data_IF_766552210481
#
_entry.id   IF_766552210481
#
_cell.length_a   1.000
_cell.length_b   1.000
_cell.length_c   1.000
_cell.angle_alpha   90.00
_cell.angle_beta   90.00
_cell.angle_gamma   90.00
#
_symmetry.space_group_name_H-M   'P 1'
#
loop_
_entity.id
_entity.type
_entity.pdbx_description
1 polymer ?
#
# COMPACT_ATOMS: atom_id res chain seq x y z
N UNK A 1 12.12 -34.29 -19.31
CA UNK A 1 10.93 -33.59 -20.24
C UNK A 1 11.06 -32.16 -19.72
N UNK A 2 11.42 -31.25 -20.73
CA UNK A 2 11.51 -29.77 -21.16
C UNK A 2 10.11 -29.09 -21.14
N UNK A 3 9.67 -28.67 -20.09
CA UNK A 3 8.63 -27.79 -19.79
C UNK A 3 8.62 -26.62 -20.78
N UNK A 4 8.33 -26.30 -22.24
CA UNK A 4 8.49 -25.57 -23.31
C UNK A 4 7.42 -24.32 -22.28
N UNK A 5 8.15 -23.60 -21.99
CA UNK A 5 7.44 -22.04 -21.31
C UNK A 5 7.09 -21.57 -22.29
N UNK A 6 5.90 -21.57 -22.23
CA UNK A 6 4.72 -20.50 -23.45
C UNK A 6 4.89 -19.62 -22.98
N UNK A 7 5.52 -18.36 -23.90
CA UNK A 7 5.82 -17.32 -23.79
C UNK A 7 4.29 -16.31 -24.61
N UNK A 8 3.56 -16.84 -24.24
CA UNK A 8 1.74 -16.82 -24.07
C UNK A 8 1.95 -15.92 -22.52
N UNK A 9 1.24 -14.37 -23.38
CA UNK A 9 0.98 -12.90 -22.49
C UNK A 9 2.23 -12.20 -21.53
N UNK A 10 3.56 -12.28 -22.35
CA UNK A 10 3.78 -10.51 -22.24
C UNK A 10 2.38 -10.35 -22.82
N UNK A 11 1.33 -9.45 -22.06
CA UNK A 11 0.26 -8.82 -22.54
C UNK A 11 1.18 -7.44 -22.51
N UNK A 12 0.60 -6.82 -23.86
CA UNK A 12 0.70 -5.40 -24.27
C UNK A 12 -0.20 -4.88 -23.14
N UNK A 13 0.78 -3.88 -22.25
CA UNK A 13 -0.55 -3.35 -20.98
C UNK A 13 -0.44 -2.05 -21.87
N UNK A 14 -2.24 -1.99 -21.38
CA UNK A 14 -2.13 -0.55 -22.49
C UNK A 14 -2.14 0.59 -21.15
N UNK A 15 -0.72 1.17 -20.95
CA UNK A 15 -0.78 2.44 -19.82
C UNK A 15 -2.27 3.27 -20.38
N UNK A 16 -3.25 3.75 -19.02
CA UNK A 16 -3.34 5.01 -19.24
C UNK A 16 -2.92 6.18 -20.20
N UNK A 17 -3.84 7.26 -20.62
CA UNK A 17 -3.43 8.34 -21.14
C UNK A 17 -2.86 9.06 -19.91
N UNK A 18 -1.58 9.62 -20.07
CA UNK A 18 -1.15 10.76 -19.04
C UNK A 18 -1.81 11.88 -18.38
N UNK A 19 -2.44 12.42 -19.11
CA UNK A 19 -3.83 13.31 -18.51
C UNK A 19 -4.72 12.76 -17.54
N UNK A 20 -5.26 11.37 -17.79
CA UNK A 20 -5.71 10.50 -16.84
C UNK A 20 -5.24 10.09 -15.68
N UNK A 21 -3.88 9.76 -16.11
CA UNK A 21 -3.03 10.04 -15.01
C UNK A 21 -2.64 11.45 -13.71
N UNK A 22 -3.01 12.42 -14.84
CA UNK A 22 -2.58 13.74 -14.01
C UNK A 22 -4.06 13.99 -13.33
N UNK A 23 -4.87 13.70 -14.00
CA UNK A 23 -6.39 14.32 -13.02
C UNK A 23 -7.06 13.07 -12.05
N UNK A 24 -6.46 12.14 -11.93
CA UNK A 24 -6.28 11.53 -10.80
C UNK A 24 -5.65 11.27 -9.90
N UNK A 25 -4.33 12.21 -9.93
CA UNK A 25 -3.42 12.48 -9.20
C UNK A 25 -3.41 13.31 -8.49
N UNK A 26 -4.05 14.64 -9.10
CA UNK A 26 -4.40 15.80 -8.21
C UNK A 26 -5.98 15.80 -7.61
N UNK A 27 -7.41 14.25 -7.90
CA UNK A 27 -7.61 13.96 -7.07
C UNK A 27 -7.36 13.96 -5.82
N UNK A 28 -6.52 12.82 -5.55
CA UNK A 28 -5.78 12.36 -4.38
C UNK A 28 -4.61 13.26 -3.47
N UNK A 29 -4.24 14.14 -4.50
CA UNK A 29 -3.77 15.51 -3.69
C UNK A 29 -4.70 16.06 -2.70
N UNK A 30 -5.61 16.31 -3.11
CA UNK A 30 -6.81 17.23 -2.59
C UNK A 30 -7.16 16.57 -1.64
N UNK A 31 -7.72 15.30 -1.81
CA UNK A 31 -7.91 14.33 -0.79
C UNK A 31 -7.04 14.22 0.64
N UNK A 32 -5.56 14.22 0.07
CA UNK A 32 -4.43 14.21 0.93
C UNK A 32 -4.32 15.35 1.89
N UNK A 33 -4.19 15.87 1.22
CA UNK A 33 -4.12 17.82 2.02
C UNK A 33 -5.25 17.89 2.88
N UNK A 34 -6.80 17.65 2.11
CA UNK A 34 -7.88 17.26 3.28
C UNK A 34 -7.36 16.55 4.41
N UNK A 35 -6.74 15.24 4.36
CA UNK A 35 -6.30 14.27 5.12
C UNK A 35 -5.66 15.12 6.11
N UNK A 36 -4.58 15.51 5.43
CA UNK A 36 -3.40 15.96 6.59
C UNK A 36 -4.02 17.43 7.50
N UNK A 37 -5.31 18.05 6.96
CA UNK A 37 -6.04 18.93 7.79
C UNK A 37 -5.97 18.98 9.09
N UNK A 38 -7.19 17.27 9.18
CA UNK A 38 -7.79 16.54 9.69
C UNK A 38 -6.94 15.64 10.65
N UNK A 39 -6.00 15.48 9.89
CA UNK A 39 -4.62 14.60 11.05
C UNK A 39 -4.26 15.19 12.04
N UNK A 40 -3.65 16.37 11.70
CA UNK A 40 -3.15 17.59 12.45
C UNK A 40 -4.21 18.07 13.48
N UNK A 41 -5.18 17.80 13.04
CA UNK A 41 -6.30 18.26 14.09
C UNK A 41 -6.58 17.43 15.40
N UNK A 42 -6.48 16.41 14.57
CA UNK A 42 -6.68 14.76 15.74
C UNK A 42 -5.68 14.71 16.33
N UNK A 43 -4.22 14.82 15.83
CA UNK A 43 -3.11 14.78 16.72
C UNK A 43 -2.98 16.11 17.87
N UNK A 44 -3.75 16.99 18.04
CA UNK A 44 -3.33 17.45 18.88
C UNK A 44 -2.15 18.80 19.11
N UNK A 45 -1.69 18.97 17.87
CA UNK A 45 -0.40 19.73 17.60
C UNK A 45 -1.13 21.23 18.41
N UNK A 46 -0.50 21.13 20.02
CA UNK A 46 -0.42 21.73 20.99
C UNK A 46 0.42 23.14 20.18
N UNK A 47 0.21 24.12 19.28
CA UNK A 47 0.46 25.13 19.27
C UNK A 47 -0.56 26.17 20.09
N UNK A 48 -0.78 27.26 20.30
CA UNK A 48 -1.48 28.49 21.00
C UNK A 48 -2.10 28.46 20.00
N UNK A 49 -3.62 27.62 20.02
CA UNK A 49 -4.83 27.91 19.48
C UNK A 49 -5.61 28.55 19.79
N UNK A 50 -5.36 29.94 19.04
CA UNK A 50 -6.40 30.95 18.87
C UNK A 50 -7.54 31.03 17.81
N UNK A 51 -8.64 31.28 18.27
CA UNK A 51 -9.81 31.15 17.40
C UNK A 51 -9.85 31.30 15.67
N UNK A 52 -8.97 32.54 15.55
CA UNK A 52 -8.61 32.29 13.78
C UNK A 52 -7.52 31.41 13.64
N UNK A 53 -7.02 30.49 14.49
CA UNK A 53 -6.50 29.67 13.31
C UNK A 53 -7.39 28.01 13.10
N UNK A 54 -9.04 27.88 13.82
CA UNK A 54 -9.40 27.24 13.54
C UNK A 54 -10.56 27.46 12.14
N UNK A 55 -10.45 29.23 12.51
CA UNK A 55 -11.80 29.70 11.21
C UNK A 55 -10.74 29.77 9.60
N UNK A 56 -9.08 29.71 9.81
CA UNK A 56 -8.20 29.43 8.97
C UNK A 56 -8.27 28.21 8.19
N UNK A 57 -8.21 27.28 9.22
CA UNK A 57 -8.60 25.77 8.76
C UNK A 57 -9.92 25.12 7.62
N UNK A 58 -11.30 25.78 8.87
CA UNK A 58 -12.38 25.45 8.22
C UNK A 58 -12.56 26.18 6.83
N UNK A 59 -12.14 27.23 6.43
CA UNK A 59 -11.55 28.43 4.78
C UNK A 59 -10.49 27.52 4.25
N UNK A 60 -9.74 26.67 4.57
CA UNK A 60 -8.69 26.28 3.88
C UNK A 60 -9.63 24.58 3.32
N UNK A 61 -10.46 24.22 4.11
CA UNK A 61 -11.06 22.95 3.86
C UNK A 61 -12.26 23.01 3.11
N UNK A 62 -12.82 24.21 2.82
CA UNK A 62 -13.62 24.69 2.03
C UNK A 62 -13.20 25.12 0.57
N UNK A 63 -11.71 25.84 0.63
CA UNK A 63 -11.49 26.14 -0.53
C UNK A 63 -10.89 24.65 -1.27
N UNK A 64 -10.01 23.37 -0.37
CA UNK A 64 -10.08 22.35 -1.31
C UNK A 64 -11.33 21.63 -1.93
N UNK A 65 -12.29 21.44 -1.09
CA UNK A 65 -13.73 21.15 -2.01
C UNK A 65 -13.95 21.88 -2.69
N UNK A 66 -13.98 23.30 -3.00
CA UNK A 66 -14.53 23.76 -3.93
C UNK A 66 -13.38 23.60 -5.22
N UNK A 67 -11.90 24.04 -5.07
CA UNK A 67 -11.13 23.39 -5.82
C UNK A 67 -11.36 22.10 -6.30
N UNK A 68 -11.97 21.23 -6.28
CA UNK A 68 -12.23 19.95 -6.89
C UNK A 68 -13.46 20.27 -7.84
N UNK A 69 -14.66 20.49 -7.19
CA UNK A 69 -15.41 21.20 -8.21
C UNK A 69 -14.56 22.46 -9.49
N UNK A 70 -14.26 22.95 -9.45
CA UNK A 70 -14.10 24.15 -9.80
C UNK A 70 -13.04 23.85 -10.92
N UNK A 71 -12.05 23.15 -10.39
CA UNK A 71 -11.40 22.14 -11.58
C UNK A 71 -11.62 21.27 -12.56
N UNK A 72 -12.95 21.02 -12.19
CA UNK A 72 -13.38 19.46 -12.90
C UNK A 72 -13.21 18.41 -12.52
N UNK A 73 -12.49 18.21 -11.27
CA UNK A 73 -12.33 16.85 -10.85
C UNK A 73 -12.79 16.04 -10.26
N UNK A 74 -14.38 16.21 -10.35
CA UNK A 74 -15.44 15.81 -9.19
C UNK A 74 -15.73 14.93 -10.32
N UNK A 75 -15.72 14.56 -12.05
CA UNK A 75 -15.60 13.33 -13.02
C UNK A 75 -14.59 12.62 -12.54
N UNK A 76 -13.71 12.41 -12.15
CA UNK A 76 -12.55 11.61 -11.86
C UNK A 76 -12.44 11.17 -10.74
N UNK A 77 -12.86 12.10 -9.34
CA UNK A 77 -13.23 11.60 -8.16
C UNK A 77 -14.25 10.71 -7.80
N UNK A 78 -13.62 9.77 -6.78
CA UNK A 78 -15.13 8.60 -6.01
C UNK A 78 -15.81 9.18 -5.59
N UNK A 79 -17.05 8.61 -5.14
CA UNK A 79 -18.28 8.98 -4.44
C UNK A 79 -17.55 8.98 -2.79
N UNK A 80 -17.10 8.26 -2.48
CA UNK A 80 -16.22 8.46 -1.34
C UNK A 80 -15.24 9.22 -1.10
N UNK A 81 -14.59 10.40 -1.57
CA UNK A 81 -13.65 11.01 -1.68
C UNK A 81 -14.51 12.48 -1.98
N UNK A 82 -15.52 12.19 -2.22
CA UNK A 82 -16.45 13.77 -2.49
C UNK A 82 -16.94 13.74 -1.24
N UNK A 83 -17.69 12.50 -0.55
CA UNK A 83 -17.98 12.76 0.52
C UNK A 83 -17.38 13.20 1.53
N UNK A 84 -15.89 12.39 1.53
CA UNK A 84 -15.10 13.08 2.44
C UNK A 84 -14.85 14.71 2.30
N UNK A 85 -14.67 14.92 1.08
CA UNK A 85 -14.67 16.32 1.01
C UNK A 85 -15.34 17.25 1.96
N UNK A 86 -16.74 16.55 1.37
CA UNK A 86 -18.30 17.57 2.02
C UNK A 86 -18.37 18.08 3.27
N UNK A 87 -17.63 16.67 4.24
CA UNK A 87 -17.60 16.76 5.74
C UNK A 87 -17.16 18.23 6.35
N UNK A 88 -17.70 18.79 7.28
CA UNK A 88 -17.25 19.83 8.04
C UNK A 88 -15.36 19.21 8.58
N UNK A 89 -15.10 20.16 8.68
CA UNK A 89 -13.57 20.10 9.40
C UNK A 89 -13.94 19.67 10.70
N UNK A 90 -13.11 18.74 11.17
CA UNK A 90 -13.09 17.83 12.40
C UNK A 90 -14.48 16.89 12.04
N UNK A 91 -15.18 16.46 11.23
CA UNK A 91 -16.14 15.61 11.29
C UNK A 91 -15.50 13.80 10.61
N UNK A 92 -14.43 14.25 10.33
CA UNK A 92 -13.55 13.20 9.93
C UNK A 92 -13.76 11.35 10.79
N UNK A 93 -14.70 10.11 10.72
CA UNK A 93 -14.97 9.37 10.92
C UNK A 93 -13.41 8.25 11.21
N UNK A 94 -13.42 7.21 11.87
CA UNK A 94 -12.12 7.01 11.75
C UNK A 94 -11.68 6.32 10.49
N UNK A 95 -12.66 5.78 9.85
CA UNK A 95 -12.46 5.07 8.95
C UNK A 95 -11.82 6.18 7.30
N UNK A 96 -12.22 6.76 7.35
CA UNK A 96 -11.95 8.24 6.98
C UNK A 96 -10.51 8.44 6.65
N UNK A 97 -9.99 8.49 8.39
CA UNK A 97 -8.36 8.28 7.93
C UNK A 97 -7.20 7.35 7.73
N UNK A 98 -8.32 6.32 7.21
CA UNK A 98 -6.99 5.02 6.28
C UNK A 98 -7.02 5.65 5.17
N UNK A 99 -7.75 6.81 4.24
CA UNK A 99 -7.46 6.94 3.01
C UNK A 99 -5.65 7.91 3.44
N UNK A 100 -5.20 8.28 4.02
CA UNK A 100 -3.57 8.54 4.75
C UNK A 100 -2.72 7.37 4.00
N UNK A 101 -3.38 6.11 3.78
CA UNK A 101 -2.64 4.93 2.99
C UNK A 101 -2.08 5.32 1.12
N UNK A 102 -3.12 6.27 1.02
CA UNK A 102 -3.04 6.41 -0.76
C UNK A 102 -1.93 7.31 -0.74
N UNK A 103 -1.16 7.74 0.25
CA UNK A 103 0.23 8.53 0.05
C UNK A 103 1.45 7.58 -1.09
N UNK A 104 0.82 6.08 -0.57
CA UNK A 104 1.92 5.32 -1.88
C UNK A 104 1.39 5.53 -3.12
N UNK A 105 0.06 4.93 -2.96
CA UNK A 105 -0.72 5.32 -5.01
C UNK A 105 -0.11 6.57 -5.03
N UNK A 106 -0.49 7.63 -4.89
CA UNK A 106 -0.27 9.32 -5.20
C UNK A 106 1.48 9.22 -5.84
N UNK A 107 2.35 8.64 -4.98
CA UNK A 107 3.80 8.25 -5.20
C UNK A 107 3.70 7.79 -6.46
N UNK A 108 2.61 6.83 -6.48
CA UNK A 108 3.38 5.74 -8.02
C UNK A 108 2.33 6.14 -9.36
N UNK A 109 2.06 7.06 -9.10
CA UNK A 109 1.11 7.94 -10.19
C UNK A 109 2.33 9.19 -11.06
N UNK A 110 2.90 10.18 -9.49
CA UNK A 110 4.27 10.66 -10.23
C UNK A 110 5.62 10.29 -10.44
N UNK A 111 5.73 8.96 -9.96
CA UNK A 111 6.44 8.37 -10.93
C UNK A 111 6.09 8.14 -12.21
N UNK A 112 4.89 7.37 -12.60
CA UNK A 112 4.26 7.25 -13.52
C UNK A 112 4.49 8.24 -14.72
N UNK A 113 4.73 9.75 -13.93
CA UNK A 113 4.20 10.74 -14.99
C UNK A 113 5.55 11.61 -14.86
N UNK A 114 7.21 10.86 -14.57
CA UNK A 114 8.08 10.87 -14.21
C UNK A 114 8.02 12.19 -13.54
N UNK A 115 7.85 12.52 -12.39
CA UNK A 115 7.54 13.79 -11.46
C UNK A 115 8.83 13.24 -10.13
N UNK A 116 9.07 11.62 -9.62
CA UNK A 116 9.43 11.53 -9.23
C UNK A 116 10.59 10.34 -10.37
N UNK A 117 12.04 10.06 -9.77
CA UNK A 117 12.91 9.52 -10.39
C UNK A 117 13.13 7.87 -9.92
N UNK A 118 12.54 7.71 -8.66
CA UNK A 118 12.65 5.98 -8.29
C UNK A 118 10.96 6.04 -7.17
N UNK A 119 10.93 4.43 -7.48
CA UNK A 119 10.06 4.11 -5.98
C UNK A 119 10.79 3.49 -5.04
N UNK A 120 10.58 4.47 -4.01
CA UNK A 120 11.33 3.64 -3.09
C UNK A 120 10.94 2.39 -2.15
N UNK A 121 12.04 1.39 -1.49
CA UNK A 121 11.74 -0.31 -1.04
C UNK A 121 10.36 -0.09 -0.61
N UNK A 122 10.14 -1.49 -0.30
CA UNK A 122 8.51 -1.53 0.10
C UNK A 122 8.60 -1.18 1.98
N UNK A 123 9.82 -0.91 2.04
CA UNK A 123 9.96 -1.13 3.59
C UNK A 123 9.91 0.50 3.77
N UNK A 124 10.03 1.63 2.95
CA UNK A 124 9.75 2.89 3.09
C UNK A 124 8.74 3.55 2.20
N UNK A 125 8.06 4.61 2.98
CA UNK A 125 7.35 5.06 2.42
C UNK A 125 7.69 6.36 1.51
N UNK A 126 7.06 6.89 0.31
CA UNK A 126 7.69 8.10 -0.58
C UNK A 126 7.47 9.50 0.71
N UNK A 127 9.12 10.30 0.07
CA UNK A 127 8.30 11.41 0.99
C UNK A 127 7.21 12.39 0.34
N UNK A 128 6.53 12.23 1.92
CA UNK A 128 5.18 13.30 1.08
C UNK A 128 5.44 14.51 1.18
N UNK A 129 6.18 15.04 1.61
CA UNK A 129 6.51 16.43 1.24
C UNK A 129 7.14 17.11 -0.07
N UNK A 130 7.90 16.20 -0.48
CA UNK A 130 8.33 16.09 -1.91
C UNK A 130 7.67 15.69 -3.13
N UNK A 131 6.38 14.73 -2.55
CA UNK A 131 5.57 14.36 -3.84
C UNK A 131 4.71 15.60 -3.55
N UNK A 132 3.94 16.34 -2.44
CA UNK A 132 3.53 17.07 -2.88
C UNK A 132 3.99 18.50 -3.79
N UNK A 133 4.71 18.61 -3.06
CA UNK A 133 5.78 19.93 -3.75
C UNK A 133 5.89 19.59 -5.37
N UNK A 134 6.14 18.63 -5.55
CA UNK A 134 6.78 17.83 -7.08
C UNK A 134 5.41 18.49 -8.40
N UNK A 135 3.92 18.49 -7.85
CA UNK A 135 3.05 18.90 -8.85
C UNK A 135 3.05 20.41 -8.79
N UNK A 136 3.47 20.83 -7.95
CA UNK A 136 3.35 22.65 -7.68
C UNK A 136 1.45 22.90 -7.51
N UNK A 137 0.89 21.92 -7.24
CA UNK A 137 -0.88 22.07 -6.94
C UNK A 137 -0.93 22.80 -5.99
N UNK A 138 -1.28 23.79 -5.84
CA UNK A 138 -2.11 24.74 -4.30
C UNK A 138 -3.70 24.24 -4.25
N UNK A 139 -3.56 23.52 -2.67
CA UNK A 139 -4.89 22.77 -2.56
C UNK A 139 -6.56 23.93 -2.82
N UNK A 140 -5.86 25.23 -2.14
CA UNK A 140 -6.72 26.05 -2.31
C UNK A 140 -7.09 26.82 -4.21
N UNK A 141 -5.96 27.12 -4.61
CA UNK A 141 -6.16 27.50 -6.11
C UNK A 141 -6.06 26.61 -7.29
N UNK A 142 -7.53 26.80 -7.75
CA UNK A 142 -8.18 25.48 -8.66
C UNK A 142 -7.25 25.58 -10.16
N UNK A 143 -6.48 27.18 -10.22
CA UNK A 143 -5.75 27.41 -11.54
C UNK A 143 -4.45 26.47 -11.57
N UNK A 144 -4.16 25.87 -10.42
CA UNK A 144 -2.70 25.22 -9.99
C UNK A 144 -3.02 23.96 -10.59
N UNK A 145 -3.97 23.33 -10.18
CA UNK A 145 -4.47 22.10 -11.09
C UNK A 145 -4.41 22.18 -12.79
N UNK A 146 -5.17 22.86 -13.13
CA UNK A 146 -4.97 23.10 -15.00
C UNK A 146 -3.62 23.18 -15.06
N UNK A 147 -2.83 23.75 -14.50
CA UNK A 147 -1.47 23.98 -14.89
C UNK A 147 -0.72 23.19 -14.64
N UNK A 148 -1.35 22.11 -13.61
CA UNK A 148 -0.53 20.54 -13.64
C UNK A 148 -0.51 19.31 -14.73
N UNK A 149 -1.90 19.62 -15.35
CA UNK A 149 -2.85 18.67 -16.02
C UNK A 149 -2.44 19.05 -17.64
N UNK A 150 -2.66 20.37 -17.61
CA UNK A 150 -2.23 20.89 -19.32
C UNK A 150 -1.14 20.01 -20.21
N UNK A 151 0.21 20.44 -19.33
CA UNK A 151 1.30 19.82 -20.23
C UNK A 151 0.79 17.89 -20.78
N UNK A 152 0.19 17.56 -20.21
CA UNK A 152 -0.62 16.02 -19.87
C UNK A 152 -1.42 15.97 -21.26
N UNK A 153 -2.43 17.08 -21.29
CA UNK A 153 -3.49 16.99 -22.42
C UNK A 153 -3.05 17.27 -23.80
N UNK A 154 -1.74 18.19 -23.70
CA UNK A 154 -0.89 18.66 -24.93
C UNK A 154 0.18 17.30 -25.60
N UNK A 155 0.40 16.62 -24.54
CA UNK A 155 1.64 15.44 -24.77
C UNK A 155 0.85 14.02 -25.19
N UNK A 156 0.45 13.56 -26.84
CA UNK A 156 0.19 12.02 -26.50
C UNK A 156 1.25 11.28 -26.36
N UNK A 157 2.72 12.04 -26.35
CA UNK A 157 3.66 10.97 -25.85
C UNK A 157 3.77 11.14 -24.27
N UNK A 158 3.34 9.75 -23.70
CA UNK A 158 3.80 9.51 -22.31
C UNK A 158 5.46 9.83 -22.50
N UNK A 159 6.26 10.78 -21.24
CA UNK A 159 7.45 10.33 -21.21
C UNK A 159 7.78 9.29 -21.34
N UNK A 160 9.08 8.99 -21.91
CA UNK A 160 9.10 7.38 -21.61
C UNK A 160 9.55 6.57 -21.39
N UNK A 161 8.82 6.30 -20.32
CA UNK A 161 8.72 5.32 -19.52
C UNK A 161 9.14 3.62 -20.11
N UNK A 162 10.30 3.32 -19.78
CA UNK A 162 10.08 2.11 -20.68
C UNK A 162 9.70 1.17 -19.66
N UNK A 163 8.84 0.04 -20.82
CA UNK A 163 8.37 -0.74 -20.45
C UNK A 163 8.33 -1.84 -19.91
N UNK A 164 10.01 -1.90 -19.50
CA UNK A 164 10.46 -2.96 -18.82
C UNK A 164 10.57 -2.71 -17.24
N UNK A 165 10.96 -1.06 -17.34
CA UNK A 165 11.00 -0.97 -16.32
C UNK A 165 9.49 -0.89 -15.93
N UNK A 166 8.23 -0.74 -16.34
CA UNK A 166 6.89 -0.67 -15.59
C UNK A 166 6.75 -1.82 -15.50
N UNK A 167 6.83 -2.76 -16.00
CA UNK A 167 6.63 -3.58 -15.93
C UNK A 167 7.45 -4.53 -14.85
N UNK A 168 8.65 -4.35 -14.46
CA UNK A 168 9.53 -4.82 -13.63
C UNK A 168 9.06 -4.13 -11.61
N UNK A 169 8.76 -2.87 -11.82
CA UNK A 169 7.98 -2.52 -10.70
C UNK A 169 6.54 -3.07 -10.75
N UNK A 170 5.83 -3.63 -11.32
CA UNK A 170 4.42 -4.09 -11.45
C UNK A 170 4.85 -5.12 -10.60
N UNK A 171 5.89 -5.92 -11.18
CA UNK A 171 6.29 -7.49 -10.58
C UNK A 171 6.96 -7.63 -9.32
N UNK A 172 7.51 -6.91 -9.04
CA UNK A 172 8.29 -6.04 -7.61
C UNK A 172 7.01 -5.82 -6.68
N UNK A 173 5.62 -5.21 -7.03
CA UNK A 173 4.84 -4.73 -6.37
C UNK A 173 4.13 -6.02 -6.10
N UNK A 174 3.54 -6.65 -6.95
CA UNK A 174 2.65 -8.09 -6.98
C UNK A 174 3.62 -8.91 -6.07
N UNK A 175 4.91 -9.00 -6.13
CA UNK A 175 5.84 -9.78 -5.33
C UNK A 175 5.56 -9.32 -3.56
N UNK A 176 5.64 -8.13 -3.27
CA UNK A 176 5.55 -7.86 -2.12
C UNK A 176 3.84 -7.79 -1.37
N UNK A 177 3.23 -7.70 -2.08
CA UNK A 177 1.82 -7.94 -2.17
C UNK A 177 1.67 -9.18 -1.54
N UNK A 178 1.84 -10.19 -2.12
CA UNK A 178 1.63 -11.72 -2.69
C UNK A 178 2.93 -12.07 -0.72
N UNK A 179 3.56 -11.53 -0.60
CA UNK A 179 4.56 -11.96 0.61
C UNK A 179 3.53 -11.54 1.84
N UNK A 180 3.20 -10.17 1.50
CA UNK A 180 2.21 -10.05 2.59
C UNK A 180 1.13 -10.41 2.58
N UNK A 181 0.15 -11.18 2.25
CA UNK A 181 -0.95 -12.31 2.27
C UNK A 181 -0.72 -13.44 2.85
N UNK A 182 0.77 -14.27 2.09
CA UNK A 182 1.21 -14.89 2.54
C UNK A 182 1.36 -14.27 4.30
N UNK A 183 1.42 -13.65 4.49
CA UNK A 183 1.77 -14.31 6.54
C UNK A 183 0.60 -14.01 7.17
N UNK A 184 -0.29 -13.29 6.32
CA UNK A 184 -1.99 -13.17 7.10
C UNK A 184 -2.41 -15.07 6.87
N UNK A 185 -2.05 -16.04 5.89
CA UNK A 185 -2.08 -17.48 5.97
C UNK A 185 -1.23 -18.05 6.67
N UNK A 186 0.11 -17.59 7.67
CA UNK A 186 1.21 -18.25 8.14
C UNK A 186 0.21 -17.86 9.54
N UNK A 187 -0.80 -16.50 9.77
CA UNK A 187 -1.59 -16.48 11.00
C UNK A 187 -2.31 -17.14 11.31
N UNK A 188 -3.10 -17.84 9.90
CA UNK A 188 -4.28 -18.47 9.76
C UNK A 188 -3.98 -19.61 10.14
N UNK A 189 -2.61 -20.60 9.90
CA UNK A 189 -1.94 -21.88 10.33
C UNK A 189 -2.04 -21.93 11.88
N UNK A 190 -1.66 -21.04 12.24
CA UNK A 190 -0.83 -20.99 13.83
C UNK A 190 -2.49 -21.02 14.71
N UNK A 191 -3.53 -20.66 14.13
CA UNK A 191 -5.17 -20.21 14.61
C UNK A 191 -5.49 -21.96 14.17
N UNK A 192 -4.97 -22.32 13.28
CA UNK A 192 -5.74 -23.78 13.19
C UNK A 192 -5.13 -24.79 14.15
N UNK A 193 -3.92 -24.61 14.13
CA UNK A 193 -2.72 -25.67 14.89
C UNK A 193 -3.10 -25.38 16.19
N UNK A 194 -3.96 -24.45 16.90
CA UNK A 194 -3.80 -24.01 17.98
C UNK A 194 -5.39 -24.61 18.38
N UNK A 195 -6.56 -24.60 17.44
CA UNK A 195 -8.04 -24.69 17.24
C UNK A 195 -7.79 -26.35 17.51
N UNK A 196 -6.93 -27.08 16.59
CA UNK A 196 -6.61 -28.51 16.46
C UNK A 196 -6.07 -29.12 17.72
N UNK A 197 -5.58 -28.38 19.00
CA UNK A 197 -5.10 -28.86 20.07
C UNK A 197 -6.14 -28.51 21.19
N UNK A 198 -6.70 -27.45 21.01
CA UNK A 198 -7.89 -27.67 21.90
C UNK A 198 -9.05 -28.91 21.87
N UNK A 199 -9.60 -29.08 20.55
CA UNK A 199 -10.42 -29.94 20.54
C UNK A 199 -10.36 -31.35 21.42
N UNK A 200 -8.97 -32.24 22.04
CA UNK A 200 -9.42 -33.13 22.64
C UNK A 200 -9.47 -33.09 24.02
N UNK A 201 -9.16 -32.03 25.05
CA UNK A 201 -9.71 -31.23 26.37
C UNK A 201 -10.92 -31.06 26.40
N UNK A 202 -11.71 -30.90 25.37
CA UNK A 202 -13.22 -30.52 25.56
C UNK A 202 -13.73 -31.91 25.68
N UNK A 203 -13.40 -33.18 24.85
CA UNK A 203 -13.89 -34.26 24.94
C UNK A 203 -13.70 -35.12 26.04
N UNK A 204 -13.00 -34.86 26.93
CA UNK A 204 -12.12 -35.88 28.55
C UNK A 204 -13.04 -35.24 29.76
N UNK A 205 -13.83 -33.51 29.73
CA UNK A 205 -14.04 -33.34 30.92
C UNK A 205 -15.27 -33.40 30.66
N UNK A 206 -16.64 -34.34 30.77
CA UNK A 206 -18.29 -34.65 30.44
C UNK A 206 -18.43 -33.78 31.83
N UNK A 207 -19.73 -32.77 31.59
CA UNK A 207 -20.13 -31.85 32.25
C UNK A 207 -19.38 -30.61 32.97
N UNK A 208 -19.80 -29.78 32.03
CA UNK A 208 -19.80 -27.84 31.77
C UNK A 208 -19.89 -27.33 30.42
N UNK A 209 -20.96 -26.62 30.48
CA UNK A 209 -21.37 -25.58 29.35
C UNK A 209 -20.12 -24.77 29.05
N UNK A 210 -19.14 -25.60 28.82
CA UNK A 210 -18.48 -24.44 28.02
C UNK A 210 -18.29 -23.75 26.50
N UNK A 211 -18.57 -22.32 26.91
CA UNK A 211 -18.62 -22.14 25.63
C UNK A 211 -17.20 -22.20 24.30
N UNK A 212 -17.52 -22.38 23.06
CA UNK A 212 -16.03 -22.74 22.35
C UNK A 212 -14.83 -21.71 22.83
N UNK A 213 -13.95 -22.00 22.50
CA UNK A 213 -12.71 -20.83 22.44
C UNK A 213 -13.33 -19.98 21.31
N UNK A 214 -13.00 -18.35 21.55
CA UNK A 214 -12.92 -17.52 20.01
C UNK A 214 -12.50 -17.99 18.90
N UNK A 215 -11.35 -18.97 19.05
CA UNK A 215 -10.30 -19.19 18.48
C UNK A 215 -11.39 -20.37 17.56
N UNK A 216 -11.48 -21.15 18.27
CA UNK A 216 -12.22 -22.38 17.50
C UNK A 216 -13.61 -22.59 16.77
N UNK A 217 -14.08 -21.39 17.05
CA UNK A 217 -15.24 -20.48 16.35
C UNK A 217 -14.89 -19.59 15.33
N UNK A 218 -13.89 -19.02 14.97
CA UNK A 218 -13.01 -18.34 14.02
C UNK A 218 -12.91 -19.26 13.29
N UNK A 219 -12.41 -20.29 13.43
CA UNK A 219 -11.56 -21.20 12.85
C UNK A 219 -12.65 -22.54 11.77
N UNK A 220 -13.81 -22.54 12.50
CA UNK A 220 -14.93 -23.46 12.00
C UNK A 220 -15.25 -23.33 10.71
N UNK A 221 -15.51 -21.76 9.64
CA UNK A 221 -16.07 -21.58 9.03
C UNK A 221 -14.91 -21.50 7.33
N UNK A 222 -13.65 -21.54 7.91
CA UNK A 222 -12.86 -21.42 7.22
C UNK A 222 -12.51 -22.57 6.05
N UNK A 223 -13.10 -21.97 4.68
CA UNK A 223 -12.70 -23.34 3.34
C UNK A 223 -11.57 -23.71 3.33
N UNK A 224 -11.96 -25.55 3.22
CA UNK A 224 -10.74 -26.50 3.00
C UNK A 224 -9.99 -26.10 1.96
N UNK A 225 -9.51 -25.25 1.22
CA UNK A 225 -8.90 -24.87 0.30
C UNK A 225 -7.66 -23.74 0.81
N UNK A 226 -8.40 -22.71 1.86
CA UNK A 226 -8.12 -21.63 2.50
C UNK A 226 -7.44 -22.65 3.51
N UNK A 227 -7.70 -23.37 4.33
CA UNK A 227 -6.72 -24.04 5.49
C UNK A 227 -5.36 -24.99 4.72
N UNK A 228 -5.68 -25.37 3.78
CA UNK A 228 -4.85 -26.46 2.71
C UNK A 228 -3.68 -25.26 2.46
N UNK A 229 -4.04 -24.03 1.60
CA UNK A 229 -3.24 -23.06 1.42
C UNK A 229 -2.26 -22.84 2.72
N UNK A 230 -2.86 -22.16 3.69
CA UNK A 230 -2.20 -21.93 4.78
C UNK A 230 -1.43 -23.31 5.58
N UNK A 231 -1.45 -24.26 5.65
CA UNK A 231 -1.10 -25.50 6.01
C UNK A 231 0.68 -25.61 4.96
N UNK A 232 0.52 -24.96 3.55
CA UNK A 232 1.29 -25.55 2.39
C UNK A 232 2.07 -23.92 2.31
N UNK A 233 1.70 -22.76 3.23
CA UNK A 233 2.38 -21.68 3.28
C UNK A 233 4.09 -21.74 3.70
N UNK A 234 4.36 -22.48 4.68
CA UNK A 234 5.70 -22.74 5.04
C UNK A 234 7.31 -23.29 4.18
N UNK A 235 6.26 -24.03 3.36
CA UNK A 235 6.96 -24.71 2.03
C UNK A 235 6.84 -23.38 0.97
N UNK A 236 6.00 -23.08 0.68
CA UNK A 236 5.70 -22.27 -0.43
C UNK A 236 6.77 -21.31 -0.36
N UNK A 237 6.86 -20.38 0.45
CA UNK A 237 7.41 -18.68 0.72
C UNK A 237 8.77 -19.44 0.45
N UNK A 238 10.00 -19.83 0.45
CA UNK A 238 10.96 -20.41 0.17
C UNK A 238 11.29 -20.67 -1.15
N UNK A 239 10.31 -21.21 -1.81
CA UNK A 239 10.15 -21.37 -3.27
C UNK A 239 9.86 -20.26 -3.92
N UNK A 240 9.26 -18.96 -3.53
CA UNK A 240 8.24 -18.03 -4.27
C UNK A 240 9.66 -16.86 -3.67
N UNK A 241 10.19 -17.01 -2.96
CA UNK A 241 11.65 -15.75 -2.22
C UNK A 241 12.33 -16.01 -3.15
N UNK A 242 12.65 -16.97 -3.50
CA UNK A 242 14.33 -17.71 -4.42
C UNK A 242 13.79 -16.78 -5.62
N UNK A 243 12.43 -17.43 -6.48
CA UNK A 243 12.44 -16.92 -7.44
C UNK A 243 12.37 -15.36 -7.61
N UNK A 244 11.71 -15.00 -6.77
CA UNK A 244 11.67 -13.66 -6.40
C UNK A 244 12.90 -12.90 -6.69
N UNK A 245 14.18 -13.52 -5.49
CA UNK A 245 15.00 -12.41 -6.33
C UNK A 245 15.52 -13.63 -7.54
N UNK A 246 15.68 -14.42 -8.14
CA UNK A 246 16.54 -15.03 -8.99
C UNK A 246 15.93 -14.07 -10.51
N UNK A 247 15.17 -13.19 -10.11
CA UNK A 247 13.84 -12.03 -10.92
C UNK A 247 14.68 -10.69 -10.75
N UNK A 248 15.05 -10.51 -9.67
CA UNK A 248 15.75 -9.45 -9.46
C UNK A 248 14.12 -8.84 -8.79
N UNK A 249 13.34 -9.18 -8.40
CA UNK A 249 11.98 -8.21 -8.04
C UNK A 249 12.24 -8.32 -6.33
N UNK A 250 13.46 -8.75 -5.76
CA UNK A 250 13.86 -8.33 -4.04
C UNK A 250 15.36 -8.56 -3.95
N UNK A 251 15.65 -6.92 -3.10
CA UNK A 251 17.20 -6.98 -3.62
C UNK A 251 17.57 -8.21 -2.30
N UNK A 252 17.16 -8.87 -1.18
CA UNK A 252 17.97 -9.12 -0.39
C UNK A 252 16.93 -10.18 0.16
N UNK A 253 17.73 -11.46 0.04
CA UNK A 253 16.58 -12.32 1.21
C UNK A 253 17.36 -12.79 2.49
N UNK A 254 16.57 -13.50 3.70
CA UNK A 254 17.47 -13.05 4.73
C UNK A 254 16.56 -14.99 5.40
N UNK A 255 17.47 -16.19 5.60
CA UNK A 255 16.74 -17.29 5.99
C UNK A 255 15.26 -17.42 5.24
N UNK A 256 15.71 -17.84 4.12
CA UNK A 256 14.35 -18.03 2.90
C UNK A 256 13.52 -17.52 2.68
N UNK A 257 13.89 -15.97 3.40
CA UNK A 257 12.28 -15.35 3.09
C UNK A 257 13.02 -13.79 2.58
N UNK A 258 11.75 -12.77 2.26
CA UNK A 258 12.54 -11.42 1.96
C UNK A 258 12.64 -10.80 3.12
N UNK A 259 13.76 -9.82 2.74
CA UNK A 259 14.54 -9.39 3.65
C UNK A 259 13.94 -7.40 3.38
N UNK A 260 14.60 -7.53 5.09
CA UNK A 260 14.23 -5.79 5.16
C UNK A 260 15.72 -5.82 5.31
N UNK A 261 15.81 -4.66 4.70
CA UNK A 261 17.61 -3.43 5.54
C UNK A 261 16.85 -2.59 6.99
N UNK A 262 17.12 -3.07 8.26
CA UNK A 262 16.73 -2.12 9.11
C UNK A 262 17.73 -1.50 10.08
N UNK A 263 17.76 -0.41 9.86
CA UNK A 263 18.70 -0.11 11.11
C UNK A 263 18.62 -0.39 12.34
N UNK A 264 19.68 -0.94 12.63
CA UNK A 264 20.12 -0.61 14.27
C UNK A 264 20.31 0.43 14.61
N UNK A 265 19.41 1.37 15.18
CA UNK A 265 19.67 2.43 16.59
C UNK A 265 20.14 1.65 17.47
N UNK A 266 22.00 1.53 17.69
CA UNK A 266 22.63 1.04 18.33
C UNK A 266 21.93 1.69 19.79
N UNK A 267 21.42 0.93 21.08
CA UNK A 267 21.63 1.38 22.73
C UNK A 267 22.76 1.66 22.96
N UNK A 268 23.07 2.97 22.76
CA UNK A 268 23.90 3.65 23.56
C UNK A 268 23.59 4.64 24.10
N UNK A 269 23.89 3.63 25.27
CA UNK A 269 23.77 4.02 26.80
C UNK A 269 25.07 5.00 27.05
N UNK A 270 24.76 6.34 27.09
CA UNK A 270 25.74 7.25 27.69
C UNK A 270 27.06 7.66 26.97
N UNK A 271 27.47 8.62 27.16
CA UNK A 271 28.78 9.65 27.03
C UNK A 271 29.65 9.83 26.10
N UNK A 272 29.85 11.14 25.55
CA UNK A 272 30.74 11.43 24.55
C UNK A 272 31.32 10.48 23.63
N UNK A 273 31.98 11.95 22.36
CA UNK A 273 32.54 12.28 21.57
C UNK A 273 31.61 11.67 20.07
N UNK A 274 30.42 12.22 19.37
CA UNK A 274 30.61 12.45 17.93
C UNK A 274 31.43 11.93 17.34
N UNK A 275 31.74 10.36 16.80
CA UNK A 275 32.47 10.32 15.76
C UNK A 275 31.58 9.15 15.35
N UNK A 276 31.72 9.34 14.10
CA UNK A 276 30.51 8.63 12.83
C UNK A 276 30.57 7.36 13.31
N UNK A 277 29.10 7.29 14.04
CA UNK A 277 28.55 5.25 14.18
C UNK A 277 28.20 5.16 12.71
N UNK A 278 28.79 4.23 12.30
CA UNK A 278 28.22 4.09 11.22
C UNK A 278 26.99 2.98 11.40
N UNK A 279 25.78 3.40 11.13
CA UNK A 279 24.59 2.97 11.27
C UNK A 279 24.96 1.34 10.50
N UNK A 280 24.69 0.30 11.64
CA UNK A 280 24.49 -0.65 11.06
C UNK A 280 23.64 -1.44 10.60
N UNK A 281 22.98 -1.76 9.03
CA UNK A 281 22.15 -2.14 8.39
C UNK A 281 22.26 -3.83 8.29
N UNK A 282 20.75 -3.93 9.45
CA UNK A 282 20.91 -5.97 9.40
C UNK A 282 19.92 -6.02 8.48
N UNK A 283 19.60 -7.45 7.85
CA UNK A 283 18.58 -8.01 6.78
C UNK A 283 17.73 -8.29 7.97
N UNK A 284 16.89 -8.26 8.35
CA UNK A 284 15.44 -9.04 9.37
C UNK A 284 14.35 -9.74 8.16
N UNK A 285 14.27 -11.05 8.70
CA UNK A 285 13.64 -11.78 7.45
C UNK A 285 11.88 -11.40 7.59
N UNK A 286 10.96 -10.99 7.03
CA UNK A 286 9.72 -10.49 7.22
C UNK A 286 8.57 -11.62 7.86
N UNK A 287 8.97 -12.36 8.24
CA UNK A 287 8.20 -13.63 8.86
C UNK A 287 8.63 -12.75 10.49
N UNK A 288 9.68 -12.50 10.72
CA UNK A 288 10.32 -11.86 12.18
C UNK A 288 10.29 -10.41 12.48
N UNK A 289 9.66 -9.83 11.51
CA UNK A 289 9.23 -8.17 11.83
C UNK A 289 8.26 -8.66 12.83
N UNK A 290 7.84 -7.46 13.84
CA UNK A 290 6.65 -7.46 14.34
C UNK A 290 5.20 -7.14 13.43
N UNK A 291 4.22 -6.93 13.92
CA UNK A 291 2.91 -6.71 13.79
C UNK A 291 2.46 -5.20 12.78
N UNK A 292 3.35 -4.51 13.11
CA UNK A 292 3.20 -3.11 13.26
C UNK A 292 4.32 -2.77 11.77
N UNK A 293 5.60 -2.94 12.04
CA UNK A 293 5.68 -3.33 10.38
C UNK A 293 5.33 -4.51 9.20
N UNK A 294 4.87 -5.44 9.61
CA UNK A 294 4.36 -6.57 8.56
C UNK A 294 2.99 -5.53 8.18
N UNK A 295 2.36 -4.72 8.87
CA UNK A 295 0.87 -3.81 8.39
C UNK A 295 1.48 -2.77 7.66
N UNK A 296 2.72 -1.83 8.23
CA UNK A 296 2.79 -1.19 7.51
C UNK A 296 2.91 -1.07 5.82
N UNK A 297 4.11 -2.66 5.86
CA UNK A 297 4.37 -3.08 4.35
C UNK A 297 3.35 -3.15 3.46
N UNK A 298 2.46 -4.13 4.36
CA UNK A 298 1.62 -4.90 3.83
C UNK A 298 0.74 -3.53 3.07
N UNK A 299 -0.06 -2.11 3.86
CA UNK A 299 -0.14 -1.34 3.57
C UNK A 299 0.20 -0.70 1.77
N UNK A 300 1.75 -0.43 2.20
CA UNK A 300 2.49 0.52 1.08
C UNK A 300 2.17 -1.00 -0.49
N UNK A 301 2.35 -1.91 -0.19
CA UNK A 301 2.07 -2.90 -1.19
C UNK A 301 1.19 -3.14 -1.70
N UNK A 302 0.14 -2.65 -0.76
CA UNK A 302 -1.61 -3.05 -1.35
C UNK A 302 -1.80 -1.74 -2.08
N UNK A 303 -1.47 -0.39 -1.69
CA UNK A 303 -1.52 0.99 -2.51
C UNK A 303 -0.89 1.14 -3.71
N UNK A 304 0.40 0.82 -3.62
CA UNK A 304 1.18 0.49 -4.77
C UNK A 304 1.08 -0.35 -6.13
N UNK A 305 0.93 -1.53 -5.69
CA UNK A 305 0.19 -2.02 -6.33
C UNK A 305 -1.03 -2.20 -6.82
N UNK A 306 -2.38 -1.42 -6.00
CA UNK A 306 -3.53 -0.76 -6.29
C UNK A 306 -3.20 0.06 -7.72
N UNK A 307 -2.40 1.26 -7.94
CA UNK A 307 -2.13 2.27 -8.45
C UNK A 307 -1.41 1.74 -9.31
N UNK A 308 -0.84 0.84 -9.93
CA UNK A 308 -0.26 -0.23 -11.11
C UNK A 308 -1.24 -0.60 -11.70
N UNK A 309 -1.96 -1.40 -10.75
CA UNK A 309 -3.15 -2.16 -11.64
C UNK A 309 -4.40 -1.17 -12.12
N UNK A 310 -4.37 -0.41 -11.77
CA UNK A 310 -5.61 1.04 -12.07
C UNK A 310 -4.46 1.43 -13.32
N UNK A 311 -3.33 2.17 -13.32
CA UNK A 311 -2.63 2.90 -14.01
C UNK A 311 -2.47 1.81 -15.57
N UNK A 312 -2.79 0.74 -15.34
CA UNK A 312 -2.51 -0.43 -16.62
C UNK A 312 -3.85 -0.90 -16.81
N UNK A 313 -4.85 -0.52 -16.72
CA UNK A 313 -6.20 -0.82 -16.91
C UNK A 313 -6.90 -2.11 -16.48
N UNK A 314 -6.06 -3.14 -15.69
CA UNK A 314 -6.44 -3.74 -14.67
C UNK A 314 -7.29 -3.79 -13.78
N UNK A 315 -7.60 -2.42 -13.22
CA UNK A 315 -8.86 -2.20 -12.77
C UNK A 315 -9.54 -1.19 -13.25
N UNK A 316 -10.78 -1.23 -13.73
CA UNK A 316 -11.29 -0.27 -14.78
C UNK A 316 -11.72 1.33 -13.66
N UNK A 317 -12.06 0.95 -12.27
CA UNK A 317 -12.51 1.68 -11.59
C UNK A 317 -11.67 2.07 -10.32
N UNK A 318 -11.40 2.85 -9.73
CA UNK A 318 -10.63 3.65 -8.48
C UNK A 318 -10.89 3.19 -7.58
N UNK A 319 -10.74 2.15 -7.10
CA UNK A 319 -11.72 0.94 -5.87
C UNK A 319 -10.26 0.40 -5.27
N UNK A 320 -9.78 0.94 -4.06
CA UNK A 320 -8.55 0.15 -4.05
C UNK A 320 -8.90 -1.82 -3.31
N UNK A 321 -10.63 -1.51 -2.45
CA UNK A 321 -10.78 -2.93 -1.72
C UNK A 321 -10.87 -3.47 -3.18
N UNK A 322 -11.06 -3.74 -4.43
CA UNK A 322 -11.05 -4.63 -5.83
C UNK A 322 -9.40 -5.28 -5.74
N UNK A 323 -8.35 -4.70 -4.94
CA UNK A 323 -6.67 -5.41 -5.17
C UNK A 323 -6.53 -6.81 -4.75
N UNK A 324 -7.92 -7.44 -3.20
CA UNK A 324 -8.12 -8.64 -3.02
C UNK A 324 -7.88 -9.84 -4.26
N UNK A 325 -8.77 -9.37 -5.21
CA UNK A 325 -9.30 -9.80 -6.66
C UNK A 325 -8.46 -9.79 -7.48
N UNK A 326 -7.28 -8.65 -7.49
CA UNK A 326 -6.44 -8.39 -8.78
C UNK A 326 -5.11 -9.56 -8.50
N UNK A 327 -4.94 -10.39 -7.29
CA UNK A 327 -3.82 -10.75 -6.90
C UNK A 327 -4.03 -12.43 -6.31
N UNK A 328 -3.33 -13.27 -7.14
CA UNK A 328 -4.21 -15.14 -7.13
C UNK A 328 -2.75 -15.10 -5.41
N UNK A 329 -3.26 -15.52 -4.41
CA UNK A 329 -2.52 -16.16 -3.28
C UNK A 329 -1.77 -17.24 -3.47
N UNK A 330 -1.92 -18.05 -4.57
CA UNK A 330 -1.11 -19.36 -4.97
C UNK A 330 -0.24 -18.42 -5.96
N UNK A 331 1.34 -18.74 -5.55
CA UNK A 331 2.44 -18.17 -6.47
C UNK A 331 2.30 -18.91 -7.94
N UNK A 332 2.22 -20.24 -7.90
CA UNK A 332 2.09 -21.24 -8.63
C UNK A 332 1.14 -21.03 -9.68
N UNK A 333 0.30 -20.54 -9.57
CA UNK A 333 -0.47 -19.99 -10.86
C UNK A 333 -0.51 -18.14 -11.26
N UNK A 334 0.57 -17.80 -10.86
CA UNK A 334 0.38 -16.46 -11.24
C UNK A 334 1.73 -16.11 -11.77
N UNK A 335 2.61 -14.69 -11.76
CA UNK A 335 3.86 -14.33 -12.61
C UNK A 335 5.13 -15.30 -12.73
N UNK A 336 4.83 -16.06 -11.56
CA UNK A 336 6.04 -16.85 -10.54
C UNK A 336 6.39 -18.15 -11.52
N UNK A 337 4.77 -18.35 -12.28
CA UNK A 337 5.25 -19.60 -13.10
C UNK A 337 5.67 -19.36 -14.70
N UNK A 338 6.35 -18.39 -15.40
CA UNK A 338 6.33 -18.23 -16.84
C UNK A 338 8.03 -17.57 -16.71
#
# INVERSE_FOLDING_TARGET
>A
MAFRATSALRQSFKLRPAFELALRSSCLQLVLARWGLETAALMGVKGDRTANDDDRKVRAVEAIARAMYESGLDDHATEAEKAMLEKPYQCWEYEDYAYGDHWEAFGVLQWLLGRQHKIPPYYSNFDRARLFQGTGIMPADPSTVERFVDPFMASQTHQTLDVNQLQHEIDVSEAWLWRARAQVLLGLRKDLEMAEQQQPQQSATGIGEETPSETILRTKHIPHSLRRMARDMPKTIPVAATQARDKGLVDALEGNDFAIAVELKGNGTDNATASSAASTTTNVPYANLDSNHQDAIRKIAESRFFAFAWAVSKANKWNPDTVSELVSINPISSVWTA
#
